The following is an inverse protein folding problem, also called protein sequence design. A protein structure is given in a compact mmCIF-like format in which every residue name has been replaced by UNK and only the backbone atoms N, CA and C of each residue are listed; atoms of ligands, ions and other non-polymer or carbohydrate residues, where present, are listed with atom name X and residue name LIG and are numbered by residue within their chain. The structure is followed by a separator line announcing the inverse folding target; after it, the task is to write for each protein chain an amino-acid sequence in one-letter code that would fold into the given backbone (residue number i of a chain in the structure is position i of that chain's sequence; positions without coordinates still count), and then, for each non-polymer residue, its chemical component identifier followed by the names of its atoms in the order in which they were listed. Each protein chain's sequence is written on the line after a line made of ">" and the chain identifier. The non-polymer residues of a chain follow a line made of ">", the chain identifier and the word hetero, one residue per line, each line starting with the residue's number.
data_IF_291805310009
#
_entry.id   IF_291805310009
#
_cell.length_a   1.000
_cell.length_b   1.000
_cell.length_c   1.000
_cell.angle_alpha   90.00
_cell.angle_beta   90.00
_cell.angle_gamma   90.00
#
_symmetry.space_group_name_H-M   'P 1'
#
loop_
_entity.id
_entity.type
_entity.pdbx_description
1 polymer ?
#
# COMPACT_ATOMS: atom_id res chain seq x y z
N UNK A 1 -24.96 -11.16 12.63
CA UNK A 1 -23.75 -10.41 12.32
C UNK A 1 -23.22 -11.14 11.31
N UNK A 2 -22.35 -10.62 10.47
CA UNK A 2 -21.66 -11.44 8.79
C UNK A 2 -20.49 -12.22 9.51
N UNK A 3 -20.14 -13.13 9.04
CA UNK A 3 -18.76 -14.30 10.25
C UNK A 3 -17.34 -13.30 9.20
N UNK A 4 -16.32 -13.40 9.99
CA UNK A 4 -15.15 -12.92 9.71
C UNK A 4 -14.40 -14.06 9.15
N UNK A 5 -13.51 -13.97 7.83
CA UNK A 5 -12.73 -14.39 7.06
C UNK A 5 -11.12 -13.79 7.38
N UNK A 6 -10.73 -14.32 8.85
CA UNK A 6 -9.73 -14.19 9.45
C UNK A 6 -8.12 -14.59 8.62
N UNK A 7 -7.64 -14.10 8.27
CA UNK A 7 -6.55 -14.07 7.23
C UNK A 7 -4.84 -14.18 7.83
N UNK A 8 -3.77 -14.82 8.60
CA UNK A 8 -2.88 -14.05 9.03
C UNK A 8 -1.76 -15.13 8.17
N UNK A 9 -1.10 -14.00 7.78
CA UNK A 9 0.00 -14.12 6.86
C UNK A 9 1.44 -14.53 7.85
N UNK A 10 1.40 -16.16 7.79
CA UNK A 10 2.92 -16.10 8.04
C UNK A 10 4.02 -15.67 8.20
N UNK A 11 4.34 -15.03 7.11
CA UNK A 11 5.24 -14.89 6.51
C UNK A 11 5.36 -12.92 6.75
N UNK A 12 4.30 -12.42 7.60
CA UNK A 12 4.60 -11.33 8.24
C UNK A 12 5.74 -10.92 8.83
N UNK A 13 6.43 -9.42 8.67
CA UNK A 13 7.49 -9.06 9.75
C UNK A 13 7.21 -8.81 11.10
N UNK A 14 6.27 -9.56 11.57
CA UNK A 14 6.03 -8.84 13.22
C UNK A 14 6.01 -10.06 13.88
N UNK A 15 5.64 -10.08 15.40
CA UNK A 15 5.73 -10.87 16.27
C UNK A 15 4.82 -11.86 15.81
N UNK A 16 5.43 -13.37 15.89
CA UNK A 16 4.62 -14.66 15.53
C UNK A 16 3.70 -15.12 16.44
N UNK A 17 2.39 -14.41 16.16
CA UNK A 17 1.10 -14.63 17.17
C UNK A 17 0.77 -15.84 16.85
N UNK A 18 0.40 -16.74 17.92
CA UNK A 18 -0.34 -18.27 18.13
C UNK A 18 -1.91 -17.94 17.38
N UNK A 19 -2.31 -18.94 16.78
CA UNK A 19 -3.55 -19.59 16.36
C UNK A 19 -4.60 -19.38 17.88
N UNK A 20 -3.99 -19.88 18.55
CA UNK A 20 -4.90 -19.92 20.39
C UNK A 20 -4.83 -18.41 21.12
N UNK A 21 -3.62 -17.87 20.55
CA UNK A 21 -4.03 -16.32 20.60
C UNK A 21 -5.09 -15.33 20.03
N UNK A 22 -4.61 -15.58 18.78
CA UNK A 22 -6.15 -14.83 18.08
C UNK A 22 -7.28 -15.65 18.15
N UNK A 23 -7.85 -16.70 18.74
CA UNK A 23 -8.61 -17.42 18.81
C UNK A 23 -9.41 -16.72 20.12
N UNK A 24 -8.51 -16.86 21.26
CA UNK A 24 -8.94 -16.35 22.16
C UNK A 24 -8.85 -14.93 22.13
N UNK A 25 -8.38 -13.85 21.36
CA UNK A 25 -8.52 -12.67 21.00
C UNK A 25 -9.96 -12.13 20.46
N UNK A 26 -10.73 -13.15 19.62
CA UNK A 26 -11.91 -12.99 19.15
C UNK A 26 -13.14 -13.23 19.93
N UNK A 27 -12.93 -14.39 20.84
CA UNK A 27 -13.96 -14.75 21.37
C UNK A 27 -13.98 -13.67 22.53
N UNK A 28 -13.00 -13.41 22.94
CA UNK A 28 -13.08 -12.49 24.39
C UNK A 28 -14.26 -11.31 23.39
N UNK A 29 -14.53 -10.80 22.48
CA UNK A 29 -15.05 -9.91 21.72
C UNK A 29 -16.44 -10.45 21.05
N UNK A 30 -17.01 -11.66 21.85
CA UNK A 30 -18.19 -12.64 20.84
C UNK A 30 -18.07 -12.56 19.42
N UNK A 31 -16.75 -12.13 18.75
CA UNK A 31 -16.71 -12.23 17.09
C UNK A 31 -17.26 -13.85 16.47
N UNK A 32 -18.02 -14.05 15.51
CA UNK A 32 -17.66 -14.94 14.69
C UNK A 32 -16.80 -15.14 13.65
N UNK A 33 -16.05 -16.14 13.53
CA UNK A 33 -14.40 -16.11 12.63
C UNK A 33 -14.34 -17.40 12.59
N UNK A 34 -13.52 -17.61 11.30
CA UNK A 34 -13.01 -18.19 10.53
C UNK A 34 -11.61 -17.92 10.42
N UNK A 35 -10.91 -18.87 10.60
CA UNK A 35 -9.29 -18.29 10.99
C UNK A 35 -8.92 -19.22 9.58
N UNK A 36 -7.84 -18.59 8.76
CA UNK A 36 -6.99 -19.20 7.79
C UNK A 36 -6.05 -18.63 8.24
N UNK A 37 -4.42 -19.57 8.11
CA UNK A 37 -3.18 -19.04 8.22
C UNK A 37 -2.53 -19.27 6.66
N UNK A 38 -1.95 -18.20 6.21
CA UNK A 38 -1.04 -18.58 5.13
C UNK A 38 0.16 -18.25 4.60
N UNK A 39 1.16 -18.63 3.62
CA UNK A 39 1.98 -18.29 3.45
C UNK A 39 2.65 -17.76 2.57
N UNK A 40 1.55 -17.66 1.37
CA UNK A 40 1.59 -17.47 0.22
C UNK A 40 0.58 -16.38 -0.52
N UNK A 41 0.36 -15.83 -1.66
CA UNK A 41 -0.61 -15.44 -2.53
C UNK A 41 -1.65 -16.68 -2.78
N UNK A 42 -0.71 -17.85 -3.36
CA UNK A 42 -2.04 -18.47 -4.22
C UNK A 42 -2.84 -19.98 -2.70
N UNK A 43 -2.74 -19.55 -1.93
CA UNK A 43 -3.38 -20.33 -0.49
C UNK A 43 -4.57 -19.00 -0.58
N UNK A 44 -4.16 -17.87 -0.09
CA UNK A 44 -5.14 -16.71 -0.28
C UNK A 44 -6.05 -17.13 -1.27
N UNK A 45 -5.67 -17.04 -2.60
CA UNK A 45 -6.72 -16.70 -3.42
C UNK A 45 -7.72 -18.02 -3.51
N UNK A 46 -7.09 -19.22 -2.79
CA UNK A 46 -7.62 -19.88 -3.25
C UNK A 46 -8.80 -20.29 -1.94
N UNK A 47 -8.38 -19.38 -0.52
CA UNK A 47 -9.14 -19.38 0.59
C UNK A 47 -10.28 -18.20 0.19
N UNK A 48 -10.08 -16.87 -0.74
CA UNK A 48 -11.19 -16.21 -0.62
C UNK A 48 -11.96 -16.63 -1.99
N UNK A 49 -11.50 -17.18 -2.59
CA UNK A 49 -12.40 -18.13 -3.60
C UNK A 49 -13.45 -18.79 -3.37
N UNK A 50 -13.64 -19.42 -2.09
CA UNK A 50 -14.49 -20.23 -1.10
C UNK A 50 -15.36 -19.32 -0.45
N UNK A 51 -15.05 -18.10 -0.43
CA UNK A 51 -16.17 -16.62 0.07
C UNK A 51 -16.25 -15.66 0.08
N UNK A 52 -16.62 -15.65 -1.60
CA UNK A 52 -17.09 -14.43 -2.29
C UNK A 52 -18.57 -13.86 -2.14
N UNK A 53 -19.13 -13.95 -1.00
CA UNK A 53 -20.21 -13.44 -0.81
C UNK A 53 -20.43 -12.64 0.23
N UNK A 54 -20.13 -11.25 0.10
CA UNK A 54 -20.11 -9.95 0.78
C UNK A 54 -21.07 -9.78 1.86
N UNK A 55 -22.20 -10.37 1.48
CA UNK A 55 -22.94 -10.04 2.21
C UNK A 55 -23.54 -11.61 3.50
N UNK A 56 -22.35 -12.43 3.53
CA UNK A 56 -22.17 -13.13 4.56
C UNK A 56 -21.09 -13.14 5.02
N UNK A 57 -20.30 -12.55 4.44
CA UNK A 57 -18.64 -12.63 5.26
C UNK A 57 -18.55 -11.24 5.32
N UNK A 58 -17.07 -10.85 6.12
CA UNK A 58 -16.45 -10.00 6.51
C UNK A 58 -15.16 -10.21 6.05
N UNK A 59 -14.07 -9.70 5.76
CA UNK A 59 -12.52 -9.88 5.95
C UNK A 59 -11.76 -9.62 6.30
N UNK A 60 -10.95 -9.82 7.54
CA UNK A 60 -9.91 -9.52 8.52
C UNK A 60 -8.47 -9.76 8.10
N UNK A 61 -7.64 -9.18 8.02
CA UNK A 61 -6.67 -9.83 7.73
C UNK A 61 -5.50 -9.18 9.29
N UNK A 62 -4.42 -10.06 9.74
CA UNK A 62 -3.83 -9.92 10.86
C UNK A 62 -2.25 -9.82 9.88
N UNK A 63 -1.84 -8.91 10.14
CA UNK A 63 -0.68 -8.20 9.66
C UNK A 63 0.05 -6.94 9.25
N UNK A 64 0.54 -6.63 8.41
CA UNK A 64 1.10 -5.51 7.97
C UNK A 64 0.34 -4.73 7.00
N UNK A 65 0.78 -3.69 5.82
CA UNK A 65 0.59 -3.26 4.67
C UNK A 65 0.77 -4.08 3.50
N UNK A 66 1.30 -4.99 3.46
CA UNK A 66 1.46 -5.82 2.44
C UNK A 66 0.86 -6.67 2.50
N UNK A 67 0.31 -7.62 3.79
CA UNK A 67 -0.76 -8.26 3.76
C UNK A 67 -2.40 -8.01 3.85
N UNK A 68 -2.66 -6.41 3.78
CA UNK A 68 -3.60 -5.85 3.71
C UNK A 68 -3.69 -5.95 2.00
N UNK A 69 -2.64 -5.53 1.57
CA UNK A 69 -2.86 -4.92 0.08
C UNK A 69 -2.93 -6.66 -0.42
N UNK A 70 -2.39 -7.79 -0.34
CA UNK A 70 -2.63 -8.83 -0.48
C UNK A 70 -4.07 -9.41 -0.68
N UNK A 71 -4.45 -8.98 0.90
CA UNK A 71 -5.87 -9.29 0.83
C UNK A 71 -6.69 -8.60 -0.17
N UNK A 72 -6.72 -7.47 0.06
CA UNK A 72 -7.33 -6.27 -1.00
C UNK A 72 -7.27 -7.00 -2.58
N UNK A 73 -5.82 -7.27 -3.28
CA UNK A 73 -5.70 -8.46 -4.39
C UNK A 73 -6.46 -8.57 -4.58
N UNK A 74 -6.42 -9.95 -3.66
CA UNK A 74 -7.17 -11.30 -3.55
C UNK A 74 -8.79 -11.19 -3.93
N UNK A 75 -9.58 -10.41 -2.95
CA UNK A 75 -10.09 -9.61 -3.40
C UNK A 75 -11.21 -9.04 -4.68
N UNK A 76 -10.17 -8.49 -4.76
CA UNK A 76 -10.71 -7.71 -6.57
C UNK A 76 -10.36 -8.89 -7.65
N UNK A 77 -9.62 -9.80 -7.07
CA UNK A 77 -9.44 -10.72 -8.45
C UNK A 77 -10.27 -11.55 -8.68
N UNK A 78 -10.75 -12.13 -7.26
CA UNK A 78 -12.46 -12.71 -7.07
C UNK A 78 -13.05 -12.14 -7.36
N UNK A 79 -13.68 -11.07 -7.45
CA UNK A 79 -14.15 -10.29 -8.37
C UNK A 79 -15.45 -10.25 -6.83
N UNK A 80 -15.00 -10.16 -5.58
CA UNK A 80 -16.21 -9.53 -4.55
C UNK A 80 -16.25 -8.33 -4.51
N UNK A 81 -17.48 -7.93 -4.29
CA UNK A 81 -18.39 -6.79 -4.84
C UNK A 81 -18.90 -6.25 -2.90
N UNK A 82 -18.15 -5.04 -3.05
CA UNK A 82 -18.35 -4.12 -2.03
C UNK A 82 -17.72 -4.92 -0.92
N UNK A 83 -16.65 -5.38 -0.79
CA UNK A 83 -15.99 -6.33 0.24
C UNK A 83 -15.80 -5.22 1.81
N UNK A 84 -16.29 -5.81 2.77
CA UNK A 84 -16.18 -5.54 3.86
C UNK A 84 -14.36 -5.80 4.59
N UNK A 85 -13.80 -4.80 4.99
CA UNK A 85 -12.52 -5.04 5.19
C UNK A 85 -11.91 -4.50 6.50
N UNK A 86 -11.62 -5.55 7.33
CA UNK A 86 -10.17 -4.99 8.44
C UNK A 86 -8.95 -4.96 8.37
N UNK A 87 -8.37 -4.19 9.09
CA UNK A 87 -7.11 -5.25 9.00
C UNK A 87 -6.49 -5.06 10.77
N UNK A 88 -5.94 -5.86 11.37
CA UNK A 88 -5.37 -5.46 12.57
C UNK A 88 -3.63 -6.06 12.33
N UNK A 89 -2.98 -5.27 13.75
CA UNK A 89 -2.02 -4.70 13.69
C UNK A 89 -0.98 -6.20 13.74
N UNK A 90 -0.35 -6.88 12.97
CA UNK A 90 0.58 -8.05 12.92
C UNK A 90 2.09 -7.78 12.39
N UNK A 91 2.03 -6.66 11.62
CA UNK A 91 3.76 -6.84 10.69
C UNK A 91 4.25 -5.69 11.70
N UNK A 92 5.47 -5.17 11.19
CA UNK A 92 6.27 -4.32 11.26
C UNK A 92 6.09 -2.87 10.75
N UNK A 93 4.91 -2.84 9.96
CA UNK A 93 4.48 -1.58 9.43
C UNK A 93 3.21 -1.89 9.13
N UNK A 94 1.97 -0.20 9.70
CA UNK A 94 0.95 -0.75 9.81
C UNK A 94 0.73 0.79 9.02
N UNK A 95 0.99 1.46 8.50
CA UNK A 95 1.06 2.76 7.65
C UNK A 95 -0.67 3.06 6.91
N UNK A 96 -1.33 2.31 6.36
CA UNK A 96 -2.64 2.35 6.15
C UNK A 96 -3.68 2.58 7.09
N UNK A 97 -3.40 2.21 8.85
CA UNK A 97 -4.20 2.14 9.53
C UNK A 97 -4.08 3.25 10.00
N UNK A 98 -3.04 3.63 10.30
CA UNK A 98 -2.34 5.07 10.54
C UNK A 98 -3.21 6.08 10.17
N UNK A 99 -3.88 6.06 8.73
CA UNK A 99 -4.55 7.31 8.03
C UNK A 99 -5.89 7.48 8.71
N UNK A 100 -6.33 6.17 9.66
CA UNK A 100 -7.74 6.15 10.27
C UNK A 100 -7.42 6.44 11.84
N UNK A 101 -6.25 6.95 12.20
CA UNK A 101 -5.44 6.45 14.03
C UNK A 101 -6.01 5.65 14.48
N UNK A 102 -6.02 4.24 14.05
CA UNK A 102 -6.07 3.42 14.37
C UNK A 102 -5.25 2.44 15.53
N UNK A 103 -5.96 1.66 16.71
CA UNK A 103 -4.83 1.14 17.58
C UNK A 103 -3.78 0.51 16.94
N UNK A 104 -2.40 0.88 16.96
CA UNK A 104 -1.00 0.12 16.55
C UNK A 104 -1.02 -1.62 17.55
N UNK A 105 -1.72 -1.12 18.74
CA UNK A 105 -1.44 -2.76 19.60
C UNK A 105 -2.66 -3.66 18.94
N UNK A 106 -2.82 -5.10 18.42
CA UNK A 106 -3.46 -6.05 18.48
C UNK A 106 -4.85 -5.78 19.17
N UNK A 107 -4.66 -5.69 20.61
CA UNK A 107 -5.66 -5.88 21.83
C UNK A 107 -6.56 -4.52 21.61
N UNK A 108 -6.01 -3.76 21.50
CA UNK A 108 -6.60 -2.68 21.22
C UNK A 108 -7.86 -2.46 20.04
N UNK A 109 -6.84 -2.99 18.54
CA UNK A 109 -7.60 -3.16 17.28
C UNK A 109 -8.63 -3.56 17.26
N UNK A 110 -8.55 -4.68 18.17
CA UNK A 110 -9.39 -6.15 17.84
C UNK A 110 -10.79 -5.45 18.37
N UNK A 111 -11.11 -4.12 19.59
CA UNK A 111 -12.36 -3.96 19.90
C UNK A 111 -13.08 -3.00 18.34
N UNK A 112 -12.15 -2.38 17.84
CA UNK A 112 -12.99 -1.86 16.30
C UNK A 112 -13.77 -2.79 15.44
N UNK A 113 -13.12 -3.76 15.42
CA UNK A 113 -13.61 -5.28 14.83
C UNK A 113 -15.63 -5.29 14.95
N UNK A 114 -15.80 -4.73 16.66
CA UNK A 114 -17.25 -4.74 17.17
C UNK A 114 -18.22 -3.46 16.55
N UNK A 115 -17.89 -2.38 16.31
CA UNK A 115 -18.32 -1.39 16.07
C UNK A 115 -19.02 -1.69 14.71
N UNK A 116 -20.09 -0.91 13.63
CA UNK A 116 -20.54 -0.57 12.99
C UNK A 116 -20.05 0.46 11.82
N UNK A 117 -18.81 1.22 12.29
CA UNK A 117 -18.30 2.19 11.38
C UNK A 117 -17.12 1.85 10.49
N UNK A 118 -17.81 1.86 8.83
CA UNK A 118 -17.29 1.70 7.86
C UNK A 118 -16.66 3.04 7.29
N UNK A 119 -15.48 3.22 6.28
CA UNK A 119 -15.05 4.58 5.69
C UNK A 119 -15.16 3.74 3.82
N UNK A 120 -15.75 4.05 3.41
CA UNK A 120 -15.58 3.72 2.12
C UNK A 120 -14.50 4.24 1.09
N UNK A 121 -13.26 3.31 0.69
CA UNK A 121 -12.29 3.86 0.30
C UNK A 121 -11.81 3.55 -0.95
N UNK A 122 -11.02 4.38 -1.69
CA UNK A 122 -10.99 4.26 -3.14
C UNK A 122 -9.61 3.55 -3.14
N UNK A 123 -9.46 2.41 -4.71
CA UNK A 123 -8.32 1.77 -4.95
C UNK A 123 -7.92 1.81 -5.74
N UNK A 124 -6.18 2.15 -6.15
CA UNK A 124 -5.66 2.41 -7.74
C UNK A 124 -5.39 1.20 -8.09
N UNK A 125 -5.29 1.12 -9.51
CA UNK A 125 -5.56 0.43 -9.80
C UNK A 125 -4.16 0.67 -10.52
N UNK A 126 -3.12 -0.01 -11.19
CA UNK A 126 -1.80 -0.27 -12.29
C UNK A 126 -1.89 -0.99 -13.01
N UNK A 127 -2.01 -0.59 -14.45
CA UNK A 127 -2.04 -2.12 -15.86
C UNK A 127 -0.62 -1.33 -16.73
N UNK A 128 0.05 -2.25 -16.51
CA UNK A 128 1.34 -2.57 -17.82
C UNK A 128 0.98 -3.33 -18.55
N UNK A 129 1.29 -3.84 -20.27
CA UNK A 129 0.99 -4.67 -20.64
C UNK A 129 0.73 -5.84 -20.57
N UNK A 130 1.54 -6.72 -19.29
CA UNK A 130 1.40 -7.53 -19.18
C UNK A 130 0.88 -7.97 -17.34
N UNK A 131 0.83 -7.23 -16.74
CA UNK A 131 0.36 -7.60 -15.28
C UNK A 131 -0.77 -6.16 -14.55
N UNK A 132 -1.71 -6.52 -13.80
CA UNK A 132 -2.53 -5.65 -13.29
C UNK A 132 -2.50 -5.85 -11.88
N UNK A 133 -2.26 -4.83 -11.39
CA UNK A 133 -2.08 -4.97 -9.51
C UNK A 133 -3.16 -3.82 -8.76
N UNK A 134 -3.69 -3.46 -7.86
CA UNK A 134 -4.24 -2.79 -6.78
C UNK A 134 -3.49 -2.58 -6.02
N UNK A 135 -3.48 -1.07 -5.65
CA UNK A 135 -2.88 -0.33 -4.46
C UNK A 135 -3.57 0.49 -3.33
N UNK A 136 -3.10 0.51 -2.29
CA UNK A 136 -4.22 1.14 -0.89
C UNK A 136 -2.90 1.98 -0.81
N UNK A 137 -1.68 2.30 -0.69
CA UNK A 137 -1.73 3.47 -0.15
C UNK A 137 -0.72 4.03 -0.80
N UNK A 138 0.80 3.54 -1.54
CA UNK A 138 1.25 4.73 -2.59
C UNK A 138 2.35 3.75 -3.81
N UNK A 139 2.07 4.28 -4.51
CA UNK A 139 2.77 3.97 -5.76
C UNK A 139 3.90 4.64 -6.02
N UNK A 140 5.41 4.29 -6.66
CA UNK A 140 6.58 5.33 -6.76
C UNK A 140 6.97 4.26 -8.38
N UNK A 141 7.91 5.56 -9.03
CA UNK A 141 8.06 5.70 -10.26
C UNK A 141 9.30 5.95 -9.96
N UNK A 142 10.47 5.38 -10.48
CA UNK A 142 11.87 5.74 -10.66
C UNK A 142 12.80 5.94 -10.00
N UNK A 143 12.76 6.34 -8.69
CA UNK A 143 14.52 6.34 -7.95
C UNK A 143 14.27 5.47 -6.61
N UNK A 144 12.66 5.67 -5.74
CA UNK A 144 12.40 4.92 -4.63
C UNK A 144 12.04 2.90 -5.20
N UNK A 145 11.59 2.83 -6.78
CA UNK A 145 10.87 1.93 -7.12
C UNK A 145 12.25 1.21 -7.90
N UNK A 146 13.10 1.56 -8.26
CA UNK A 146 14.80 0.84 -8.39
C UNK A 146 15.30 0.78 -7.23
N UNK A 147 15.21 1.40 -6.13
CA UNK A 147 15.83 0.92 -4.52
C UNK A 147 15.30 0.04 -4.13
N UNK A 148 13.67 0.51 -4.13
CA UNK A 148 13.17 -1.86 -3.82
C UNK A 148 13.28 -2.98 -4.63
N UNK A 149 13.77 -1.85 -6.09
CA UNK A 149 13.35 -3.62 -7.17
C UNK A 149 15.14 -3.90 -6.69
N UNK A 150 16.24 -3.32 -6.42
CA UNK A 150 17.76 -3.69 -5.99
C UNK A 150 17.15 -4.49 -4.73
N UNK A 151 16.81 -3.86 -3.93
CA UNK A 151 16.60 -4.63 -2.36
C UNK A 151 15.97 -5.73 -2.32
N UNK A 152 15.27 -6.27 -3.46
CA UNK A 152 14.65 -7.66 -3.82
C UNK A 152 15.71 -8.68 -3.91
N UNK A 153 16.32 -8.31 -4.58
CA UNK A 153 17.58 -8.80 -5.23
C UNK A 153 18.92 -9.25 -3.98
N UNK A 154 19.02 -8.60 -2.87
CA UNK A 154 19.93 -8.80 -1.41
C UNK A 154 19.26 -10.25 -0.70
N UNK A 155 19.87 -10.49 -0.50
CA UNK A 155 19.69 -11.79 0.37
C UNK A 155 18.38 -12.18 1.38
N UNK A 156 18.05 -12.94 1.58
CA UNK A 156 16.78 -12.07 2.79
C UNK A 156 17.28 -12.77 4.10
N UNK A 157 18.66 -13.53 4.13
CA UNK A 157 19.33 -13.32 5.42
C UNK A 157 19.43 -12.12 6.79
N UNK A 158 19.27 -11.16 5.73
CA UNK A 158 19.47 -9.69 6.08
C UNK A 158 18.80 -8.98 5.86
N UNK A 159 17.31 -9.64 6.02
CA UNK A 159 15.44 -8.87 5.40
C UNK A 159 15.66 -7.13 5.72
N UNK A 160 15.70 -7.44 7.38
CA UNK A 160 15.75 -6.13 7.90
C UNK A 160 16.77 -5.09 7.29
N UNK A 161 17.30 -5.24 6.65
CA UNK A 161 18.65 -3.93 6.33
C UNK A 161 18.55 -3.91 4.73
N UNK A 162 17.55 -4.90 4.00
CA UNK A 162 17.69 -4.85 2.27
C UNK A 162 17.24 -3.41 1.88
N UNK A 163 16.24 -2.61 2.24
CA UNK A 163 15.91 -1.46 2.02
C UNK A 163 16.66 -0.66 2.40
N UNK A 164 17.60 -0.03 3.43
CA UNK A 164 18.84 1.02 3.73
C UNK A 164 19.80 0.87 2.53
N UNK A 165 20.36 -0.72 2.61
CA UNK A 165 21.68 -1.00 1.93
C UNK A 165 20.82 -0.44 -0.15
N UNK A 166 19.84 -1.32 -0.03
CA UNK A 166 19.37 -0.58 -1.90
C UNK A 166 19.28 0.51 -1.80
N UNK A 167 19.03 1.10 -1.26
CA UNK A 167 18.98 2.82 -0.99
C UNK A 167 20.35 3.37 -0.85
N UNK A 168 21.13 3.15 -0.04
CA UNK A 168 22.41 3.55 -0.12
C UNK A 168 23.34 3.14 -1.67
N UNK A 169 23.02 1.92 -2.13
CA UNK A 169 23.70 1.69 -3.24
C UNK A 169 22.95 2.23 -4.30
N UNK A 170 21.71 2.67 -4.30
CA UNK A 170 21.08 3.48 -5.47
C UNK A 170 21.44 5.02 -5.79
N UNK A 171 21.76 5.50 -4.22
CA UNK A 171 21.59 7.08 -4.10
C UNK A 171 23.10 7.43 -4.39
N UNK A 172 23.93 6.57 -4.94
CA UNK A 172 25.62 6.74 -5.28
C UNK A 172 25.10 7.23 -6.72
N UNK A 173 24.33 6.32 -7.36
CA UNK A 173 24.39 6.45 -8.84
C UNK A 173 23.49 6.80 -9.35
N UNK A 174 22.66 7.22 -8.53
CA UNK A 174 21.20 8.34 -8.54
C UNK A 174 21.46 9.30 -9.56
N UNK A 175 20.62 9.61 -10.88
CA UNK A 175 19.99 10.66 -11.30
C UNK A 175 18.82 11.14 -12.04
N UNK A 176 18.44 12.08 -11.99
CA UNK A 176 17.42 12.70 -12.31
C UNK A 176 16.98 11.42 -14.26
N UNK A 177 16.23 11.24 -14.15
CA UNK A 177 15.94 10.84 -15.42
C UNK A 177 14.71 11.36 -15.93
N UNK A 178 14.68 11.81 -17.48
CA UNK A 178 13.56 12.02 -18.27
C UNK A 178 12.21 10.88 -17.91
N UNK A 179 10.99 11.68 -17.72
CA UNK A 179 10.22 10.44 -17.03
C UNK A 179 8.43 11.75 -17.60
N UNK A 180 8.23 11.01 -18.34
CA UNK A 180 6.85 11.51 -19.67
C UNK A 180 5.59 10.65 -18.83
N UNK A 181 4.93 11.85 -18.24
CA UNK A 181 3.58 11.43 -17.25
C UNK A 181 2.28 12.13 -18.01
N UNK A 182 1.31 11.89 -18.28
CA UNK A 182 -0.05 12.48 -18.76
C UNK A 182 -1.20 11.73 -17.61
N UNK A 183 -1.15 13.23 -16.94
CA UNK A 183 -2.71 13.35 -15.78
C UNK A 183 -3.51 13.90 -16.23
N UNK A 184 -4.58 14.10 -16.68
CA UNK A 184 -6.16 14.46 -16.78
C UNK A 184 -6.08 16.07 -17.56
N UNK A 185 -5.27 16.54 -16.52
CA UNK A 185 -5.36 18.19 -17.33
C UNK A 185 -3.91 18.90 -16.73
N UNK A 186 -2.90 17.72 -17.07
CA UNK A 186 -1.32 18.39 -16.79
C UNK A 186 -0.70 17.12 -17.46
N UNK A 187 0.70 17.54 -18.11
CA UNK A 187 1.49 16.73 -18.21
C UNK A 187 3.11 17.27 -18.25
N UNK A 188 3.45 16.03 -17.98
CA UNK A 188 5.11 16.50 -17.77
C UNK A 188 6.03 15.39 -18.36
N UNK A 189 6.84 15.97 -19.10
CA UNK A 189 7.76 15.30 -20.02
C UNK A 189 9.38 16.41 -19.32
N UNK A 190 10.47 15.79 -18.67
CA UNK A 190 10.95 16.35 -17.86
C UNK A 190 11.93 15.09 -17.53
N UNK A 191 12.90 15.70 -16.69
CA UNK A 191 13.94 15.61 -15.37
C UNK A 191 13.34 15.69 -14.66
N UNK A 192 12.61 14.07 -13.84
CA UNK A 192 12.54 13.95 -12.25
C UNK A 192 13.40 13.17 -11.72
N UNK A 193 13.61 13.27 -10.44
CA UNK A 193 14.14 12.46 -9.29
C UNK A 193 13.20 10.74 -9.43
N UNK A 194 12.50 11.06 -9.02
CA UNK A 194 11.34 10.11 -8.40
C UNK A 194 9.49 10.98 -8.31
N UNK A 195 8.75 9.98 -8.85
CA UNK A 195 6.86 10.50 -8.57
C UNK A 195 6.38 9.33 -7.76
N UNK A 196 5.74 10.24 -7.22
CA UNK A 196 4.87 9.50 -5.65
C UNK A 196 3.49 9.79 -6.32
N UNK A 197 2.50 8.16 -6.32
CA UNK A 197 1.13 8.57 -6.63
C UNK A 197 0.50 8.35 -5.56
N UNK A 198 0.10 8.53 -4.58
CA UNK A 198 -0.49 8.40 -3.01
C UNK A 198 -1.83 8.63 -3.28
N UNK A 199 -2.20 7.20 -3.05
CA UNK A 199 -3.81 7.17 -2.44
C UNK A 199 -3.93 7.44 -1.00
N UNK A 200 -2.78 6.76 0.09
CA UNK A 200 -3.11 7.57 1.11
C UNK A 200 -1.82 8.12 1.78
N UNK A 201 -1.94 8.38 3.15
CA UNK A 201 -1.29 9.55 3.68
C UNK A 201 0.04 9.11 4.19
N UNK A 202 0.46 8.03 4.20
CA UNK A 202 1.44 7.35 5.00
C UNK A 202 2.21 5.85 4.42
N UNK A 203 3.29 6.40 4.06
CA UNK A 203 4.34 4.78 3.99
C UNK A 203 5.63 4.77 4.37
N UNK A 204 6.43 3.18 4.27
CA UNK A 204 8.07 3.53 4.40
C UNK A 204 8.07 3.16 6.08
N UNK A 205 7.37 2.98 6.97
CA UNK A 205 6.54 2.72 8.32
C UNK A 205 6.45 4.34 9.62
N UNK A 206 5.71 4.87 8.49
CA UNK A 206 5.21 6.34 9.13
C UNK A 206 5.41 7.29 8.29
N UNK A 207 6.09 7.50 7.70
CA UNK A 207 6.25 8.50 6.66
C UNK A 207 4.91 9.48 5.98
N UNK A 208 4.68 10.17 6.88
CA UNK A 208 3.44 11.36 6.30
C UNK A 208 3.86 11.97 4.76
N UNK A 209 4.37 11.05 3.82
CA UNK A 209 4.39 11.40 2.93
C UNK A 209 3.26 12.37 1.56
N UNK A 210 2.57 12.22 2.16
CA UNK A 210 0.86 12.74 1.44
C UNK A 210 -0.01 13.11 2.54
N UNK A 211 0.11 13.96 3.35
CA UNK A 211 -0.47 14.51 4.28
C UNK A 211 -2.25 15.08 4.05
N UNK A 212 -2.87 15.32 2.95
CA UNK A 212 -3.75 15.83 2.33
C UNK A 212 -4.50 14.86 1.31
N UNK A 213 -3.86 13.79 1.47
CA UNK A 213 -4.19 12.61 0.71
C UNK A 213 -5.96 12.20 1.50
N UNK A 214 -6.85 11.99 0.64
CA UNK A 214 -8.43 11.42 0.75
C UNK A 214 -8.57 9.68 -0.07
N UNK A 215 -8.72 9.23 0.76
CA UNK A 215 -9.36 7.80 0.06
C UNK A 215 -10.72 7.77 -0.56
N UNK A 216 -11.55 8.99 -0.56
CA UNK A 216 -12.61 8.96 -0.70
C UNK A 216 -13.06 10.20 -2.45
N UNK A 217 -11.97 10.79 -2.28
CA UNK A 217 -11.76 11.97 -3.25
C UNK A 217 -11.95 11.69 -4.96
N UNK A 218 -11.89 9.88 -4.70
CA UNK A 218 -11.82 9.64 -6.07
C UNK A 218 -10.26 10.24 -6.95
N UNK A 219 -9.06 10.57 -6.62
CA UNK A 219 -8.54 11.10 -7.18
C UNK A 219 -6.69 10.38 -6.29
N UNK A 220 -5.53 10.76 -6.78
CA UNK A 220 -4.67 10.46 -6.09
C UNK A 220 -4.08 11.93 -6.04
N UNK A 221 -2.84 11.75 -4.69
CA UNK A 221 -2.10 13.20 -5.06
C UNK A 221 -1.04 12.91 -5.38
N UNK A 222 -0.65 13.10 -6.91
CA UNK A 222 0.58 12.51 -7.74
C UNK A 222 1.69 13.77 -6.93
N UNK A 223 2.56 13.43 -7.05
CA UNK A 223 3.91 14.25 -6.58
C UNK A 223 5.03 14.12 -7.40
N UNK A 224 5.65 15.06 -7.79
CA UNK A 224 6.86 14.96 -9.33
C UNK A 224 8.09 15.67 -8.53
N UNK A 225 9.34 14.90 -8.09
CA UNK A 225 9.99 15.34 -8.06
C UNK A 225 10.98 16.05 -9.09
N UNK A 226 10.85 16.79 -9.24
CA UNK A 226 11.66 17.43 -10.84
C UNK A 226 13.05 18.30 -10.16
N UNK A 227 14.30 17.45 -9.26
CA UNK A 227 15.11 17.67 -7.72
C UNK A 227 16.48 17.36 -8.20
N UNK A 228 17.47 17.68 -8.21
CA UNK A 228 18.63 17.51 -7.97
C UNK A 228 19.00 16.58 -7.11
N UNK A 229 20.29 15.49 -7.17
CA UNK A 229 20.34 14.88 -6.52
C UNK A 229 20.62 15.21 -4.63
N UNK A 230 21.05 16.50 -4.75
CA UNK A 230 21.80 16.87 -3.32
C UNK A 230 20.44 17.21 -2.53
N UNK A 231 19.61 17.78 -3.30
CA UNK A 231 18.25 18.02 -3.11
C UNK A 231 17.03 17.38 -2.61
N UNK A 232 17.00 15.92 -3.09
CA UNK A 232 16.56 14.78 -3.20
C UNK A 232 16.87 14.25 -1.70
N UNK A 233 18.01 14.15 -1.39
CA UNK A 233 18.53 14.00 0.17
C UNK A 233 17.81 14.66 0.95
N UNK A 234 17.99 15.94 0.64
CA UNK A 234 17.04 16.83 1.85
C UNK A 234 15.95 16.60 1.68
N UNK A 235 15.23 16.23 0.58
CA UNK A 235 13.49 16.43 0.94
C UNK A 235 13.53 15.14 1.18
N UNK A 236 13.99 13.75 0.78
CA UNK A 236 14.06 12.50 2.20
C UNK A 236 13.93 12.76 3.38
N UNK A 237 14.53 13.29 4.07
CA UNK A 237 14.38 13.70 5.73
C UNK A 237 12.88 14.63 5.96
N UNK A 238 12.62 15.45 5.07
CA UNK A 238 11.41 16.45 5.00
C UNK A 238 10.54 15.70 4.71
N UNK A 239 10.67 14.41 4.09
CA UNK A 239 9.30 13.82 3.88
C UNK A 239 8.41 13.04 5.11
N UNK A 240 9.53 12.66 5.73
CA UNK A 240 9.12 12.15 6.81
C UNK A 240 7.90 12.28 7.53
N UNK A 241 7.70 14.06 7.44
CA UNK A 241 6.61 14.88 8.59
C UNK A 241 5.89 15.73 7.36
N UNK A 242 6.24 15.08 6.64
CA UNK A 242 5.03 15.97 4.76
C UNK A 242 6.01 17.51 4.61
N UNK A 243 7.20 17.92 5.39
CA UNK A 243 7.32 19.05 5.03
C UNK A 243 7.94 19.21 3.72
N UNK A 244 8.41 18.36 3.03
CA UNK A 244 9.02 18.62 1.55
C UNK A 244 7.93 18.92 0.78
N UNK A 245 6.51 18.74 0.60
CA UNK A 245 5.44 19.76 0.02
C UNK A 245 5.71 21.13 0.02
N UNK A 246 6.71 21.60 0.93
CA UNK A 246 7.09 22.74 0.32
C UNK A 246 7.80 23.63 -0.10
N UNK A 247 8.83 22.42 -0.10
CA UNK A 247 10.16 22.43 -1.88
C UNK A 247 9.13 23.40 -2.71
N UNK A 248 9.66 23.99 -3.77
CA UNK A 248 8.89 24.72 -4.87
C UNK A 248 9.24 23.83 -5.70
N UNK A 249 10.51 22.63 -5.85
CA UNK A 249 11.18 21.99 -6.80
C UNK A 249 10.10 20.36 -7.01
N UNK A 250 9.40 20.24 -5.85
CA UNK A 250 8.31 19.16 -5.57
C UNK A 250 6.50 19.30 -5.97
N UNK A 251 6.52 19.23 -7.37
CA UNK A 251 5.30 19.91 -7.88
C UNK A 251 4.11 18.54 -7.48
N UNK A 252 2.93 19.34 -6.98
CA UNK A 252 2.06 18.41 -6.24
C UNK A 252 0.59 19.11 -7.88
N UNK A 253 0.13 17.59 -7.74
CA UNK A 253 -1.14 17.67 -8.75
C UNK A 253 -2.21 16.59 -7.86
N UNK A 254 -3.29 16.86 -8.34
CA UNK A 254 -4.71 15.91 -8.32
C UNK A 254 -5.17 14.67 -9.79
N UNK A 255 -5.06 13.71 -9.29
CA UNK A 255 -5.85 13.40 -10.87
C UNK A 255 -6.21 12.40 -10.46
N UNK A 256 -7.55 11.82 -10.75
CA UNK A 256 -8.07 10.13 -10.98
C UNK A 256 -7.63 9.13 -12.19
N UNK A 257 -6.59 9.78 -13.03
CA UNK A 257 -5.94 8.90 -14.00
C UNK A 257 -4.87 9.28 -14.24
N UNK A 258 -3.59 9.12 -14.68
CA UNK A 258 -2.59 9.19 -15.03
C UNK A 258 -1.74 7.67 -16.41
N UNK A 259 -1.32 8.54 -16.99
CA UNK A 259 -0.56 7.72 -17.98
C UNK A 259 1.40 7.74 -18.13
N UNK A 260 1.88 6.58 -17.97
CA UNK A 260 3.55 6.84 -17.44
C UNK A 260 3.60 6.27 -19.38
N UNK A 261 4.05 7.24 -19.90
CA UNK A 261 5.06 7.01 -21.20
C UNK A 261 6.46 6.25 -21.25
N UNK A 262 7.13 5.90 -20.37
CA UNK A 262 8.62 5.79 -19.89
C UNK A 262 8.59 4.44 -20.00
N UNK A 263 9.53 3.94 -19.62
CA UNK A 263 9.84 2.60 -19.29
C UNK A 263 10.63 2.27 -17.83
N UNK A 264 10.51 3.35 -17.29
CA UNK A 264 10.84 3.52 -15.70
C UNK A 264 10.30 2.18 -14.73
N UNK A 265 10.85 2.02 -13.77
CA UNK A 265 10.46 1.32 -12.50
C UNK A 265 9.41 1.63 -11.72
N UNK A 266 8.35 0.51 -11.51
CA UNK A 266 7.45 0.65 -10.95
C UNK A 266 7.20 -0.03 -9.31
N UNK A 267 7.19 0.61 -8.34
CA UNK A 267 6.83 -0.25 -7.05
C UNK A 267 5.40 -0.03 -6.36
N UNK A 268 4.56 -0.53 -5.80
CA UNK A 268 3.42 -0.52 -5.33
C UNK A 268 3.66 -1.02 -3.89
N UNK A 269 3.27 -0.26 -3.02
CA UNK A 269 3.08 -0.76 -1.31
C UNK A 269 4.16 -1.48 -0.54
N UNK A 270 5.25 -1.41 -1.12
CA UNK A 270 6.41 -1.81 -1.12
C UNK A 270 7.53 -2.57 -1.79
N UNK A 271 6.88 -2.82 -2.58
CA UNK A 271 7.04 -4.03 -3.67
C UNK A 271 7.37 -4.30 -4.99
N UNK A 272 8.44 -3.98 -5.27
CA UNK A 272 8.64 -3.77 -6.83
C UNK A 272 7.85 -4.87 -7.91
N UNK A 273 6.76 -3.69 -8.78
CA UNK A 273 5.80 -4.33 -9.45
C UNK A 273 6.34 -4.78 -10.91
N UNK A 274 6.63 -3.63 -11.97
CA UNK A 274 7.08 -3.88 -13.38
C UNK A 274 7.54 -2.57 -13.53
N UNK A 275 7.74 -2.81 -15.36
CA UNK A 275 8.60 -1.16 -15.48
C UNK A 275 7.27 -0.72 -16.49
N UNK A 276 7.50 0.71 -16.78
CA UNK A 276 6.09 1.47 -17.96
C UNK A 276 6.66 0.57 -18.63
N UNK A 277 5.58 1.39 -20.21
CA UNK A 277 4.65 2.10 -20.04
C UNK A 277 3.89 1.06 -18.95
N UNK A 278 2.37 2.59 -18.25
CA UNK A 278 1.65 2.02 -17.46
C UNK A 278 0.28 2.66 -17.96
N UNK A 279 -0.65 2.09 -17.61
CA UNK A 279 -2.07 2.97 -17.31
C UNK A 279 -1.90 3.08 -15.64
N UNK A 280 -2.25 4.22 -14.60
CA UNK A 280 -2.76 3.99 -13.60
C UNK A 280 -3.56 4.79 -13.17
N UNK A 281 -4.99 4.26 -12.63
CA UNK A 281 -6.23 4.95 -12.34
C UNK A 281 -7.20 4.55 -10.85
N UNK A 282 -8.06 5.57 -10.23
CA UNK A 282 -8.84 4.94 -9.44
C UNK A 282 -9.61 4.56 -10.03
N UNK A 283 -9.97 2.92 -8.88
CA UNK A 283 -11.28 2.87 -8.39
C UNK A 283 -12.13 3.49 -7.45
N UNK A 284 -13.29 3.91 -7.43
CA UNK A 284 -13.94 4.71 -6.32
C UNK A 284 -14.63 3.72 -5.74
N UNK A 285 -14.32 3.88 -4.23
CA UNK A 285 -15.33 3.31 -3.56
C UNK A 285 -15.96 2.22 -3.27
N UNK A 286 -14.53 1.25 -3.82
CA UNK A 286 -14.66 -0.18 -4.21
C UNK A 286 -14.64 -1.37 -2.43
N UNK A 287 -14.11 -0.34 -1.88
CA UNK A 287 -13.64 -1.48 0.02
C UNK A 287 -14.33 -0.46 0.67
N UNK A 288 -15.50 -1.29 1.87
CA UNK A 288 -15.93 -0.85 3.11
C UNK A 288 -14.46 -1.01 4.32
N UNK A 289 -13.66 0.14 4.17
CA UNK A 289 -12.68 -0.64 5.30
C UNK A 289 -13.59 -0.20 6.90
N UNK A 290 -12.95 -0.99 7.64
CA UNK A 290 -13.48 -1.02 9.60
C UNK A 290 -12.57 0.02 9.74
N UNK A 291 -13.00 0.90 10.54
CA UNK A 291 -12.47 1.94 11.43
C UNK A 291 -13.29 1.90 13.06
#
# INVERSE_FOLDING_TARGET
>A
MKKYIVIHNLNSRGKSLSKEFIQTLFNSQNITFEYFATKNIDELNNIISNFTDSSRYQYCTIGGDGSLNALVNSLMINNVQNPQVACLPGGSGSDFIRTFALPQKINDAVKHLTTDTYYEIDVGVVKTKNRQKYFINVLNIGFLASTVEISERIPKIIRRYRYPIGFWIKIWFAKAKRIDIELEKYAFDNLAFNICVCNAQYFGGGWNISPKSSLQDGKFNVQIFAVSKLKAMKIFFLAQKGLHLKEHDVLTRKSSKLILNTTDPIEIDGDFFDYGPAEIFVENSTIRFKI
#
